data_IF_712637258937
#
_entry.id   IF_712637258937
#
_cell.length_a   1.000
_cell.length_b   1.000
_cell.length_c   1.000
_cell.angle_alpha   90.00
_cell.angle_beta   90.00
_cell.angle_gamma   90.00
#
_symmetry.space_group_name_H-M   'P 1'
#
loop_
_entity.id
_entity.type
_entity.pdbx_description
1 polymer ?
#
# COMPACT_ATOMS: atom_id res chain seq x y z
N UNK A 1 14.77 3.12 12.72
CA UNK A 1 14.06 3.09 11.40
C UNK A 1 12.99 2.33 11.51
N UNK A 2 12.03 2.80 10.16
CA UNK A 2 11.23 2.70 9.67
C UNK A 2 11.50 1.71 8.40
N UNK A 3 10.48 0.90 8.85
CA UNK A 3 10.36 -0.35 7.83
C UNK A 3 8.85 -0.74 6.99
N UNK A 4 9.08 -0.86 6.12
CA UNK A 4 7.67 -1.62 5.53
C UNK A 4 8.08 -2.66 4.09
N UNK A 5 6.81 -3.59 4.47
CA UNK A 5 7.09 -5.01 3.74
C UNK A 5 5.75 -5.28 3.18
N UNK A 6 5.78 -6.05 2.04
CA UNK A 6 4.19 -6.38 1.46
C UNK A 6 4.65 -7.77 1.03
N UNK A 7 3.70 -8.55 2.32
CA UNK A 7 4.17 -9.99 2.03
C UNK A 7 2.82 -10.73 1.46
N UNK A 8 3.04 -11.26 0.41
CA UNK A 8 2.40 -12.31 -0.28
C UNK A 8 1.94 -13.88 0.14
N UNK A 9 0.20 -13.43 0.81
CA UNK A 9 -0.68 -14.49 0.80
C UNK A 9 -1.17 -15.12 0.02
N UNK A 10 -0.96 -15.01 -1.22
CA UNK A 10 -1.63 -15.64 -2.20
C UNK A 10 -3.15 -14.76 -2.90
N UNK A 11 -4.26 -15.30 -2.23
CA UNK A 11 -5.43 -14.20 -2.66
C UNK A 11 -5.35 -12.94 -1.68
N UNK A 12 -4.55 -12.70 -0.82
CA UNK A 12 -3.85 -11.34 0.40
C UNK A 12 -3.03 -11.47 0.55
N UNK A 13 -2.82 -9.78 0.55
CA UNK A 13 -1.61 -9.80 0.82
C UNK A 13 -1.48 -9.12 2.24
N UNK A 14 -0.29 -9.34 2.99
CA UNK A 14 -0.11 -8.15 4.24
C UNK A 14 1.15 -7.59 4.45
N UNK A 15 0.21 -5.93 4.66
CA UNK A 15 1.49 -5.16 4.77
C UNK A 15 1.66 -4.70 6.43
N UNK A 16 2.88 -5.15 6.48
CA UNK A 16 3.65 -4.81 7.71
C UNK A 16 4.19 -3.59 7.77
N UNK A 17 3.79 -2.52 9.06
CA UNK A 17 4.77 -1.54 9.34
C UNK A 17 5.61 -1.74 10.37
N UNK A 18 6.99 -1.38 10.54
CA UNK A 18 7.74 -1.64 11.84
C UNK A 18 8.74 -0.42 12.34
N UNK A 19 8.68 -0.17 13.12
CA UNK A 19 9.32 0.62 13.67
C UNK A 19 10.59 -0.12 15.25
N UNK A 20 11.47 0.40 15.71
CA UNK A 20 12.44 -0.22 16.33
C UNK A 20 11.77 -0.59 17.53
N UNK A 21 10.65 -0.05 18.25
CA UNK A 21 9.97 -0.45 19.52
C UNK A 21 8.60 -0.89 19.34
N UNK A 22 8.22 -0.91 17.85
CA UNK A 22 6.66 -1.37 17.86
C UNK A 22 6.62 -1.74 16.35
N UNK A 23 5.27 -2.89 15.88
CA UNK A 23 5.24 -3.42 14.86
C UNK A 23 3.48 -3.32 14.34
N UNK A 24 2.55 -2.99 13.23
CA UNK A 24 1.84 -3.69 12.94
C UNK A 24 1.42 -4.22 11.80
N UNK A 25 0.34 -4.55 11.82
CA UNK A 25 0.12 -5.34 10.22
C UNK A 25 -1.52 -5.26 9.46
N UNK A 26 -1.56 -5.19 8.53
CA UNK A 26 -2.68 -4.65 7.24
C UNK A 26 -3.18 -5.21 6.56
N UNK A 27 -3.93 -6.64 6.40
CA UNK A 27 -4.54 -6.84 5.39
C UNK A 27 -5.09 -6.37 4.58
N UNK A 28 -4.67 -6.77 3.08
CA UNK A 28 -5.12 -6.61 1.75
C UNK A 28 -5.91 -7.71 1.36
N UNK A 29 -7.24 -7.57 0.93
CA UNK A 29 -8.07 -8.57 0.21
C UNK A 29 -7.84 -8.93 -1.06
N UNK A 30 -6.29 -8.70 -1.80
CA UNK A 30 -6.20 -8.86 -3.41
C UNK A 30 -4.57 -9.34 -2.94
N UNK A 31 -4.34 -10.05 -4.17
CA UNK A 31 -3.17 -10.50 -4.43
C UNK A 31 -1.79 -9.41 -4.41
N UNK A 32 -0.66 -9.59 -4.38
CA UNK A 32 0.76 -8.79 -3.64
C UNK A 32 0.67 -7.98 -5.41
N UNK A 33 0.64 -8.80 -6.58
CA UNK A 33 1.26 -8.41 -7.61
C UNK A 33 0.08 -7.59 -8.09
N UNK A 34 -1.86 -7.91 -8.01
CA UNK A 34 -2.57 -6.96 -8.24
C UNK A 34 -2.61 -5.52 -7.35
N UNK A 35 -2.23 -5.78 -6.09
CA UNK A 35 -1.73 -4.40 -5.53
C UNK A 35 -0.80 -3.29 -5.50
N UNK A 36 0.30 -4.08 -6.32
CA UNK A 36 1.80 -3.37 -6.66
C UNK A 36 1.24 -2.76 -8.00
N UNK A 37 0.33 -3.62 -9.08
CA UNK A 37 0.23 -2.53 -9.83
C UNK A 37 -0.57 -1.45 -10.02
N UNK A 38 -1.70 -1.78 -8.95
CA UNK A 38 -2.56 -0.32 -8.83
C UNK A 38 -2.12 0.69 -8.34
N UNK A 39 -1.13 0.39 -7.22
CA UNK A 39 -0.15 1.06 -6.87
C UNK A 39 0.75 2.11 -7.53
N UNK A 40 1.23 1.00 -8.62
CA UNK A 40 2.00 1.74 -9.65
C UNK A 40 1.38 2.21 -10.56
N UNK A 41 0.22 2.00 -11.31
CA UNK A 41 -1.09 2.83 -11.89
C UNK A 41 -0.97 4.30 -11.62
N UNK A 42 -1.64 4.19 -10.42
CA UNK A 42 -1.66 5.35 -9.63
C UNK A 42 -0.50 6.17 -9.06
N UNK A 43 0.49 6.10 -9.19
CA UNK A 43 2.02 6.64 -8.88
C UNK A 43 2.74 6.69 -10.48
N UNK A 44 1.42 6.36 -11.77
CA UNK A 44 2.48 7.00 -13.05
C UNK A 44 1.52 7.70 -13.05
N UNK A 45 0.63 8.22 -13.20
CA UNK A 45 -0.43 9.16 -13.22
C UNK A 45 -0.36 10.61 -12.26
N UNK A 46 0.18 11.62 -12.64
CA UNK A 46 0.41 12.49 -11.64
C UNK A 46 -0.61 13.18 -11.04
N UNK A 47 -1.89 13.35 -12.08
CA UNK A 47 -3.29 14.19 -11.96
C UNK A 47 -3.63 13.55 -10.79
N UNK A 48 -3.78 12.11 -11.15
CA UNK A 48 -4.33 11.24 -9.98
C UNK A 48 -4.07 10.78 -8.76
N UNK A 49 -4.91 11.15 -8.06
CA UNK A 49 -4.78 11.66 -6.46
C UNK A 49 -5.49 9.73 -5.63
N UNK A 50 -6.45 9.64 -6.63
CA UNK A 50 -7.47 8.58 -5.91
C UNK A 50 -7.35 7.25 -6.85
N UNK A 51 -7.60 6.31 -6.48
CA UNK A 51 -7.96 4.76 -7.00
C UNK A 51 -8.86 3.72 -6.67
N UNK A 52 -9.69 3.17 -7.18
CA UNK A 52 -10.16 2.33 -6.70
C UNK A 52 -9.88 0.51 -6.97
N UNK A 53 -9.41 -0.17 -6.45
CA UNK A 53 -8.91 -1.10 -7.70
C UNK A 53 -9.45 -2.69 -6.43
N UNK A 54 -10.69 -3.00 -6.99
CA UNK A 54 -11.91 -3.76 -6.36
C UNK A 54 -12.35 -3.48 -5.00
N UNK A 55 -11.82 -4.44 -4.24
CA UNK A 55 -12.28 -3.91 -2.91
C UNK A 55 -11.41 -2.86 -2.07
N UNK A 56 -10.46 -2.57 -2.87
CA UNK A 56 -9.67 -1.29 -1.89
C UNK A 56 -9.59 0.41 -2.49
N UNK A 57 -9.45 0.71 -1.91
CA UNK A 57 -9.60 2.45 -2.11
C UNK A 57 -7.93 2.92 -1.80
N UNK A 58 -7.16 3.42 -3.08
CA UNK A 58 -6.31 3.94 -2.27
C UNK A 58 -5.90 5.75 -2.90
N UNK A 59 -5.70 6.44 -1.71
CA UNK A 59 -5.50 8.09 -1.97
C UNK A 59 -4.40 7.68 -1.45
N UNK A 60 -3.82 8.94 -3.26
CA UNK A 60 -2.19 9.30 -3.03
C UNK A 60 -2.34 11.11 -2.22
N UNK A 61 -1.47 11.27 -0.89
CA UNK A 61 -1.58 12.51 -0.69
C UNK A 61 0.01 12.93 -1.29
N UNK A 62 0.51 14.03 -0.81
CA UNK A 62 2.11 14.96 -0.88
C UNK A 62 3.12 13.75 0.10
N UNK A 63 2.99 13.06 0.49
CA UNK A 63 3.49 12.80 1.82
C UNK A 63 3.32 10.93 1.70
N UNK A 64 2.02 10.96 1.92
CA UNK A 64 1.67 9.37 1.80
C UNK A 64 0.73 8.75 1.21
N UNK A 65 0.59 7.27 1.14
CA UNK A 65 -0.31 6.57 0.07
C UNK A 65 -0.98 6.16 1.30
N UNK A 66 -2.29 6.14 1.13
CA UNK A 66 -3.23 5.25 1.70
C UNK A 66 -4.08 4.37 1.28
N UNK A 67 -4.19 3.23 2.23
CA UNK A 67 -4.72 1.97 1.81
C UNK A 67 -6.06 1.58 2.57
N UNK A 68 -6.88 1.73 1.90
CA UNK A 68 -8.42 1.85 2.84
C UNK A 68 -8.98 0.41 2.30
N UNK A 69 -9.71 -0.43 2.97
CA UNK A 69 -10.23 -1.87 2.88
C UNK A 69 -11.27 -1.36 3.89
N UNK A 70 -12.70 -1.39 3.37
CA UNK A 70 -13.84 -1.70 4.56
C UNK A 70 -13.70 -0.09 5.31
N UNK A 71 -13.44 -0.30 6.78
CA UNK A 71 -13.32 0.59 7.57
C UNK A 71 -11.80 0.90 7.87
N UNK A 72 -11.24 0.24 7.68
CA UNK A 72 -9.49 0.10 8.15
C UNK A 72 -9.02 0.64 6.97
N UNK A 73 -7.26 1.37 7.35
CA UNK A 73 -6.48 2.36 6.59
C UNK A 73 -5.16 1.81 6.48
N UNK A 74 -4.42 1.41 5.71
CA UNK A 74 -2.93 1.64 6.20
C UNK A 74 -2.17 2.68 5.76
N UNK A 75 -1.38 3.43 6.27
CA UNK A 75 -1.09 4.64 6.00
C UNK A 75 0.64 4.44 5.91
N UNK A 76 1.29 4.55 4.27
CA UNK A 76 2.23 4.69 4.17
C UNK A 76 3.29 5.81 3.37
N UNK A 77 4.75 6.29 4.34
CA UNK A 77 4.82 7.54 3.51
C UNK A 77 5.38 6.93 2.25
N UNK A 78 5.01 7.93 1.04
CA UNK A 78 5.24 7.69 0.21
C UNK A 78 6.93 7.11 -0.18
N UNK A 79 8.09 8.24 0.69
CA UNK A 79 9.38 7.12 0.35
C UNK A 79 9.55 5.68 0.60
N UNK A 80 9.07 5.21 1.22
CA UNK A 80 8.47 3.74 1.68
C UNK A 80 8.13 3.08 0.75
N UNK A 81 7.06 3.63 -0.27
CA UNK A 81 6.40 3.16 -1.45
C UNK A 81 7.19 2.87 -2.89
N UNK A 82 7.73 3.66 -3.19
CA UNK A 82 8.62 3.43 -3.98
C UNK A 82 9.51 1.97 -4.25
N UNK A 83 10.30 1.48 -3.30
CA UNK A 83 10.81 -0.28 -3.61
C UNK A 83 9.90 -0.96 -3.50
N UNK A 84 8.38 -0.77 -3.51
CA UNK A 84 7.06 -1.90 -3.67
C UNK A 84 6.92 -1.72 -4.94
N UNK A 85 7.46 -0.76 -5.96
CA UNK A 85 6.71 -0.77 -7.09
C UNK A 85 7.97 -0.95 -8.64
N UNK A 86 9.26 -0.68 -7.79
CA UNK A 86 10.51 -0.82 -8.28
C UNK A 86 11.04 -2.17 -8.58
N UNK A 87 10.76 -2.66 -7.55
CA UNK A 87 11.32 -4.87 -7.43
C UNK A 87 10.44 -5.22 -8.38
#
# INVERSE_FOLDING_TARGET
MQRYTLDDHGETTQITGATDSSSWTFTVPMAKASLVAAIKALLDEPETREQIAGAIFLVKNSTDLKIHVGSGCAVIPLVHVFPFVMA
#
